data_IF_598084318035
#
_entry.id   IF_598084318035
#
_cell.length_a   1.000
_cell.length_b   1.000
_cell.length_c   1.000
_cell.angle_alpha   90.00
_cell.angle_beta   90.00
_cell.angle_gamma   90.00
#
_symmetry.space_group_name_H-M   'P 1'
#
loop_
_entity.id
_entity.type
_entity.pdbx_description
1 polymer ?
#
# COMPACT_ATOMS: atom_id res chain seq x y z
N UNK A 1 13.95 -62.46 22.15
CA UNK A 1 13.15 -62.46 21.18
C UNK A 1 12.34 -61.29 20.36
N UNK A 2 12.38 -61.23 19.49
CA UNK A 2 11.89 -60.26 18.52
C UNK A 2 10.40 -59.79 19.09
N UNK A 3 10.13 -58.43 19.42
CA UNK A 3 8.91 -57.60 18.10
C UNK A 3 9.12 -56.11 18.08
N UNK A 4 9.90 -55.72 17.25
CA UNK A 4 9.49 -54.57 16.49
C UNK A 4 8.52 -53.88 16.45
N UNK A 5 7.95 -53.12 16.78
CA UNK A 5 7.39 -51.89 16.02
C UNK A 5 6.65 -50.91 16.74
N UNK A 6 6.50 -49.00 16.47
CA UNK A 6 6.61 -48.76 15.48
C UNK A 6 7.05 -47.46 15.37
N UNK A 7 7.54 -46.66 14.04
CA UNK A 7 8.22 -45.45 13.52
C UNK A 7 7.19 -44.68 13.30
N UNK A 8 7.36 -43.26 13.52
CA UNK A 8 5.80 -42.56 13.46
C UNK A 8 5.42 -41.81 14.33
N UNK A 9 6.05 -40.86 14.94
CA UNK A 9 5.99 -39.51 15.59
C UNK A 9 6.43 -38.41 14.79
N UNK A 10 5.96 -38.42 13.74
CA UNK A 10 6.03 -37.28 12.48
C UNK A 10 5.76 -35.45 13.42
N UNK A 11 7.05 -35.20 14.47
CA UNK A 11 6.77 -33.64 14.73
C UNK A 11 7.86 -32.96 14.04
N UNK A 12 6.53 -32.58 12.65
CA UNK A 12 7.06 -31.52 11.81
C UNK A 12 6.90 -30.59 12.42
N UNK A 13 7.30 -29.57 13.45
CA UNK A 13 7.12 -28.59 13.90
C UNK A 13 7.42 -27.97 12.29
N UNK A 14 6.28 -27.38 12.02
CA UNK A 14 6.28 -26.02 11.43
C UNK A 14 6.74 -24.90 11.91
N UNK A 15 7.91 -25.16 11.80
CA UNK A 15 8.69 -23.63 11.25
C UNK A 15 9.62 -23.51 10.49
N UNK A 16 8.86 -23.64 8.80
CA UNK A 16 9.05 -23.32 7.82
C UNK A 16 8.63 -21.77 8.44
N UNK A 17 9.69 -20.82 9.55
CA UNK A 17 10.04 -20.03 9.18
C UNK A 17 9.39 -19.12 7.47
N UNK A 18 8.32 -18.94 7.23
CA UNK A 18 8.10 -18.06 6.12
C UNK A 18 9.03 -16.65 6.54
N UNK A 19 9.66 -16.72 5.84
CA UNK A 19 10.54 -15.75 4.99
C UNK A 19 9.68 -15.18 4.46
N UNK A 20 8.44 -14.77 4.43
CA UNK A 20 7.11 -13.37 4.04
C UNK A 20 8.20 -12.81 3.34
N UNK A 21 8.88 -12.34 2.37
CA UNK A 21 9.14 -11.55 1.57
C UNK A 21 8.12 -11.12 1.18
N UNK A 22 7.16 -10.60 1.67
CA UNK A 22 6.25 -10.01 1.21
C UNK A 22 6.57 -8.85 1.22
N UNK A 23 5.47 -7.80 0.55
CA UNK A 23 5.51 -6.31 0.51
C UNK A 23 4.81 -5.66 0.84
N UNK A 24 5.33 -4.44 1.82
CA UNK A 24 4.93 -3.94 2.92
C UNK A 24 3.64 -2.66 2.60
N UNK A 25 2.88 -1.61 3.20
CA UNK A 25 2.47 -0.75 2.92
C UNK A 25 3.70 0.01 2.56
N UNK A 26 4.31 0.68 3.78
CA UNK A 26 5.35 1.19 3.81
C UNK A 26 6.22 1.38 2.25
N UNK A 27 6.25 0.32 1.85
CA UNK A 27 7.17 -0.32 0.03
C UNK A 27 6.52 1.08 -0.61
N UNK A 28 5.12 1.46 -0.50
CA UNK A 28 4.32 1.96 -1.35
C UNK A 28 4.39 3.66 -0.86
N UNK A 29 5.00 4.02 0.56
CA UNK A 29 4.75 5.16 0.72
C UNK A 29 5.00 6.22 -0.25
N UNK A 30 5.73 6.22 -1.11
CA UNK A 30 6.20 6.83 -2.06
C UNK A 30 4.80 7.44 -2.95
N UNK A 31 3.98 6.65 -3.31
CA UNK A 31 3.04 6.46 -4.05
C UNK A 31 1.93 7.34 -3.69
N UNK A 32 1.70 6.46 -2.01
CA UNK A 32 0.95 7.84 -1.25
C UNK A 32 0.90 9.49 -1.15
N UNK A 33 2.63 9.48 -1.17
CA UNK A 33 2.82 10.87 -1.21
C UNK A 33 2.42 11.36 -2.69
N UNK A 34 3.09 11.28 -3.41
CA UNK A 34 2.85 11.71 -4.74
C UNK A 34 1.17 11.87 -5.10
N UNK A 35 0.16 11.02 -4.20
CA UNK A 35 -0.96 11.16 -4.36
C UNK A 35 -1.39 12.16 -3.78
N UNK A 36 -0.67 12.81 -2.46
CA UNK A 36 -1.14 13.91 -1.39
C UNK A 36 -0.75 15.19 -2.25
N UNK A 37 0.23 15.11 -2.98
CA UNK A 37 1.21 16.39 -3.58
C UNK A 37 0.02 16.45 -5.08
N UNK A 38 -0.29 15.66 -5.43
CA UNK A 38 -1.78 15.72 -6.60
C UNK A 38 -2.83 16.21 -6.19
N UNK A 39 -3.27 15.78 -4.97
CA UNK A 39 -4.46 16.19 -4.51
C UNK A 39 -4.48 17.88 -4.30
N UNK A 40 -3.23 18.09 -3.56
CA UNK A 40 -2.86 19.70 -3.43
C UNK A 40 -3.06 20.20 -4.71
N UNK A 41 -1.87 19.78 -5.57
CA UNK A 41 -2.61 20.49 -6.78
C UNK A 41 -3.54 21.10 -7.08
N UNK A 42 -4.32 20.23 -7.55
CA UNK A 42 -5.83 19.81 -7.88
C UNK A 42 -7.09 20.81 -7.27
N UNK A 43 -6.64 20.61 -5.50
CA UNK A 43 -7.52 21.14 -5.10
C UNK A 43 -7.39 22.81 -4.71
N UNK A 44 -5.88 22.99 -4.86
CA UNK A 44 -5.47 24.35 -4.78
C UNK A 44 -6.32 25.29 -5.41
N UNK A 45 -7.24 26.26 -5.35
CA UNK A 45 -7.89 27.64 -6.06
C UNK A 45 -7.22 27.90 -6.86
N UNK A 46 -5.82 28.47 -5.97
CA UNK A 46 -5.51 30.09 -6.44
C UNK A 46 -4.08 29.93 -6.91
N UNK A 47 -3.20 28.95 -6.46
CA UNK A 47 -2.13 28.82 -6.78
C UNK A 47 -1.62 27.97 -8.04
N UNK A 48 -2.48 27.18 -8.77
CA UNK A 48 -2.09 26.37 -9.71
C UNK A 48 -3.42 26.64 -11.02
N UNK A 49 -2.06 26.29 -12.12
CA UNK A 49 -2.32 27.22 -13.91
C UNK A 49 -3.56 25.80 -13.68
N UNK A 50 -4.55 25.87 -15.12
CA UNK A 50 -5.13 24.79 -15.30
C UNK A 50 -4.85 23.94 -16.20
N UNK A 51 -3.58 24.35 -16.78
CA UNK A 51 -2.42 23.14 -17.23
C UNK A 51 -2.13 22.63 -16.25
N UNK A 52 -1.65 22.66 -15.28
CA UNK A 52 -0.73 22.08 -14.37
C UNK A 52 -1.95 21.30 -13.46
N UNK A 53 -3.25 21.24 -12.95
CA UNK A 53 -4.53 21.24 -12.70
C UNK A 53 -4.83 19.63 -13.73
N UNK A 54 -4.61 19.85 -14.74
CA UNK A 54 -4.62 18.71 -15.87
C UNK A 54 -3.47 17.65 -16.05
N UNK A 55 -2.88 17.77 -15.62
CA UNK A 55 -1.69 17.33 -16.00
C UNK A 55 -1.69 16.37 -14.12
N UNK A 56 -2.11 17.07 -13.03
CA UNK A 56 -2.18 16.56 -12.49
C UNK A 56 -3.22 15.23 -11.91
N UNK A 57 -4.28 15.80 -12.23
CA UNK A 57 -5.59 14.97 -12.82
C UNK A 57 -5.08 13.68 -13.61
N UNK A 58 -4.52 13.92 -14.68
CA UNK A 58 -4.15 12.99 -15.50
C UNK A 58 -3.08 11.28 -14.54
N UNK A 59 -2.26 12.52 -14.03
CA UNK A 59 -1.14 11.57 -12.91
C UNK A 59 -1.93 10.98 -12.08
N UNK A 60 -2.63 11.49 -11.68
CA UNK A 60 -3.91 10.63 -10.57
C UNK A 60 -4.69 9.65 -11.37
N UNK A 61 -4.74 9.58 -12.27
CA UNK A 61 -5.43 8.34 -13.12
C UNK A 61 -4.38 7.24 -13.18
N UNK A 62 -3.21 7.75 -12.92
CA UNK A 62 -2.37 6.56 -13.34
C UNK A 62 -1.96 5.98 -11.79
N UNK A 63 -1.33 6.58 -10.95
CA UNK A 63 -1.76 6.33 -9.92
C UNK A 63 -2.87 5.79 -9.14
N UNK A 64 -3.90 5.83 -9.40
CA UNK A 64 -5.14 5.12 -8.83
C UNK A 64 -4.60 3.95 -9.43
N UNK A 65 -3.94 3.55 -10.75
CA UNK A 65 -3.64 2.26 -11.11
C UNK A 65 -2.47 1.57 -10.65
N UNK A 66 -1.49 2.43 -10.27
CA UNK A 66 -0.58 1.67 -8.97
C UNK A 66 -0.83 1.43 -8.24
N UNK A 67 -1.67 2.19 -7.42
CA UNK A 67 -2.46 1.78 -5.87
C UNK A 67 -3.06 0.58 -6.08
N UNK A 68 -4.33 0.33 -6.79
CA UNK A 68 -4.75 -0.97 -7.01
C UNK A 68 -4.02 -1.94 -7.43
N UNK A 69 -2.73 -1.75 -8.33
CA UNK A 69 -1.71 -3.18 -8.39
C UNK A 69 -0.98 -3.31 -7.20
N UNK A 70 -0.76 -2.30 -6.24
CA UNK A 70 -0.15 -2.17 -4.82
C UNK A 70 -1.05 -2.69 -3.83
N UNK A 71 -2.32 -3.03 -3.83
CA UNK A 71 -2.87 -3.63 -2.79
C UNK A 71 -3.00 -5.35 -3.33
N UNK A 72 -2.82 -5.39 -4.92
CA UNK A 72 -3.32 -6.91 -5.78
C UNK A 72 -1.66 -7.61 -4.86
N UNK A 73 -0.62 -7.09 -4.27
CA UNK A 73 0.47 -7.66 -3.65
C UNK A 73 0.52 -7.47 -2.45
N UNK A 74 -0.19 -7.28 -1.63
CA UNK A 74 0.00 -6.82 -0.38
C UNK A 74 -1.19 -8.38 0.65
N UNK A 75 -0.83 -8.22 1.47
CA UNK A 75 -1.92 -9.37 2.55
C UNK A 75 -2.38 -8.40 2.78
N UNK A 76 -3.74 -8.69 3.74
CA UNK A 76 -4.90 -8.35 4.16
C UNK A 76 -4.41 -7.06 5.24
N UNK A 77 -3.67 -7.31 6.07
CA UNK A 77 -3.50 -6.39 6.99
C UNK A 77 -2.51 -5.06 6.33
N UNK A 78 -1.25 -5.67 5.54
CA UNK A 78 -0.88 -4.15 4.88
C UNK A 78 -1.95 -3.40 4.00
N UNK A 79 -2.98 -4.30 3.15
CA UNK A 79 -3.59 -3.65 2.62
C UNK A 79 -4.25 -2.46 3.41
N UNK A 80 -4.61 -3.31 4.53
CA UNK A 80 -5.76 -1.93 5.10
C UNK A 80 -5.19 -0.97 5.14
N UNK A 81 -3.38 -1.61 5.85
CA UNK A 81 -2.87 -0.15 6.69
C UNK A 81 -2.55 0.90 4.84
N UNK A 82 -1.95 0.56 3.86
CA UNK A 82 -2.05 1.42 2.46
C UNK A 82 -3.53 1.85 2.04
N UNK A 83 -4.62 1.49 2.31
CA UNK A 83 -6.09 2.03 2.09
C UNK A 83 -6.03 2.94 3.22
N UNK A 84 -5.94 2.77 4.25
CA UNK A 84 -5.81 4.00 5.82
C UNK A 84 -4.88 5.26 5.03
N UNK A 85 -3.61 5.05 4.83
CA UNK A 85 -2.78 6.09 4.49
C UNK A 85 -3.53 6.70 2.96
N UNK A 86 -3.72 6.12 2.13
CA UNK A 86 -4.39 6.73 1.16
C UNK A 86 -5.55 7.66 1.54
N UNK A 87 -6.75 7.00 2.70
CA UNK A 87 -7.51 8.04 2.83
C UNK A 87 -7.24 9.40 3.50
N UNK A 88 -6.07 8.98 4.50
CA UNK A 88 -5.81 9.94 5.70
C UNK A 88 -5.14 11.10 4.28
N UNK A 89 -4.38 10.62 3.39
CA UNK A 89 -3.96 11.73 2.38
C UNK A 89 -5.14 13.33 1.86
N UNK A 90 -5.74 12.27 1.63
CA UNK A 90 -7.23 12.89 1.18
C UNK A 90 -8.26 13.79 2.46
N UNK A 91 -7.90 13.35 3.54
CA UNK A 91 -8.52 14.02 5.08
C UNK A 91 -7.47 15.42 5.07
N UNK A 92 -5.96 15.18 4.68
CA UNK A 92 -5.23 15.83 5.62
C UNK A 92 -4.93 16.99 4.27
N UNK A 93 -5.41 17.05 3.29
CA UNK A 93 -5.45 17.78 2.09
C UNK A 93 -6.92 18.14 2.11
N UNK A 94 -8.17 17.72 2.21
CA UNK A 94 -9.15 18.68 2.59
C UNK A 94 -9.07 19.32 3.92
N UNK A 95 -8.00 19.24 5.08
CA UNK A 95 -7.93 20.16 5.87
C UNK A 95 -7.42 20.99 5.61
N UNK A 96 -6.56 21.02 3.85
CA UNK A 96 -5.60 22.08 3.94
C UNK A 96 -4.35 21.86 4.10
N UNK A 97 -3.77 20.75 4.65
CA UNK A 97 -2.51 20.26 5.21
C UNK A 97 -1.47 19.61 3.54
N UNK A 98 -1.15 20.83 3.02
CA UNK A 98 -0.11 20.30 2.04
C UNK A 98 1.33 20.37 2.23
N UNK A 99 1.80 20.66 3.36
CA UNK A 99 3.19 20.16 3.38
C UNK A 99 3.48 19.19 3.81
#
# INVERSE_FOLDING_TARGET
MKKSMTIFGAILIVATILTSCGKKASDYDSIVKEYKDILCVVMDKNNNSMSDKTKALQRQQELNKEYEEALKNLSQEEKSKLMMSWANSLAEVSDGKCD
#
